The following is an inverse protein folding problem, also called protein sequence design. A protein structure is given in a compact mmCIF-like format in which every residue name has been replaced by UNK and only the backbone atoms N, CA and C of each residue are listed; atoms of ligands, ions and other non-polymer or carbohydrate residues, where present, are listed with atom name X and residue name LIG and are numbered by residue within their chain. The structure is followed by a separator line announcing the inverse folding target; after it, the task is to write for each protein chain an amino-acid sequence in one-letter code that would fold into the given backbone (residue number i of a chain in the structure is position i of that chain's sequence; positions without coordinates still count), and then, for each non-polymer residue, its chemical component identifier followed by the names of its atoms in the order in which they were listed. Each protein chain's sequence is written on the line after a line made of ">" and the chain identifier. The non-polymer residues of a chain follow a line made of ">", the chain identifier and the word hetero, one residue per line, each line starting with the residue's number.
data_IF_651625086618
#
_entry.id   IF_651625086618
#
_cell.length_a   1.000
_cell.length_b   1.000
_cell.length_c   1.000
_cell.angle_alpha   90.00
_cell.angle_beta   90.00
_cell.angle_gamma   90.00
#
_symmetry.space_group_name_H-M   'P 1'
#
loop_
_entity.id
_entity.type
_entity.pdbx_description
1 polymer ?
#
# COMPACT_ATOMS: atom_id res chain seq x y z
N UNK A 1 -10.85 -24.12 32.92
CA UNK A 1 -10.70 -24.05 31.75
C UNK A 1 -9.18 -23.39 31.48
N UNK A 2 -9.05 -24.14 29.86
CA UNK A 2 -8.02 -23.42 29.54
C UNK A 2 -8.17 -22.46 29.04
N UNK A 3 -6.87 -21.58 29.01
CA UNK A 3 -6.64 -20.55 28.41
C UNK A 3 -7.57 -19.89 27.49
N UNK A 4 -7.20 -21.17 26.01
CA UNK A 4 -7.34 -21.01 24.95
C UNK A 4 -8.61 -21.24 25.14
N UNK A 5 -9.82 -21.67 25.45
CA UNK A 5 -11.23 -22.03 25.87
C UNK A 5 -11.72 -20.70 26.01
N UNK A 6 -11.12 -20.25 27.11
CA UNK A 6 -11.73 -18.69 27.73
C UNK A 6 -11.62 -17.42 26.65
N UNK A 7 -10.61 -17.51 25.61
CA UNK A 7 -10.44 -16.61 24.25
C UNK A 7 -11.34 -16.95 23.05
N UNK A 8 -11.24 -18.48 22.97
CA UNK A 8 -12.49 -18.94 21.74
C UNK A 8 -13.44 -18.11 21.94
N UNK A 9 -14.27 -18.81 23.29
CA UNK A 9 -15.71 -18.04 24.05
C UNK A 9 -15.55 -16.82 23.73
N UNK A 10 -14.42 -16.00 23.93
CA UNK A 10 -14.90 -14.36 23.60
C UNK A 10 -14.81 -14.01 22.22
N UNK A 11 -13.85 -14.80 21.92
CA UNK A 11 -13.79 -13.94 20.04
C UNK A 11 -14.92 -14.37 19.62
N UNK A 12 -15.09 -15.79 19.71
CA UNK A 12 -16.24 -16.41 19.06
C UNK A 12 -17.68 -15.74 18.87
N UNK A 13 -17.74 -15.29 20.36
CA UNK A 13 -19.60 -14.46 20.54
C UNK A 13 -19.01 -13.11 20.22
N UNK A 14 -17.85 -12.36 20.06
CA UNK A 14 -17.42 -11.34 19.21
C UNK A 14 -18.18 -11.88 17.70
N UNK A 15 -17.39 -12.49 17.05
CA UNK A 15 -17.38 -12.30 15.89
C UNK A 15 -19.11 -12.06 15.51
N UNK A 16 -19.67 -13.29 15.79
CA UNK A 16 -21.30 -13.71 15.94
C UNK A 16 -21.94 -11.90 16.37
N UNK A 17 -21.53 -11.81 17.02
CA UNK A 17 -22.34 -10.03 17.49
C UNK A 17 -22.28 -9.32 16.16
N UNK A 18 -21.41 -9.41 15.89
CA UNK A 18 -20.23 -8.52 14.76
C UNK A 18 -21.38 -9.08 13.63
N UNK A 19 -21.61 -10.47 13.36
CA UNK A 19 -22.10 -10.97 11.99
C UNK A 19 -23.48 -10.40 12.14
N UNK A 20 -23.77 -10.69 13.21
CA UNK A 20 -25.55 -10.08 13.62
C UNK A 20 -25.78 -8.48 13.36
N UNK A 21 -25.15 -8.12 13.59
CA UNK A 21 -24.91 -6.45 13.05
C UNK A 21 -25.09 -5.97 11.80
N UNK A 22 -24.06 -6.79 11.07
CA UNK A 22 -23.60 -6.32 9.14
C UNK A 22 -24.91 -7.18 9.06
N UNK A 23 -25.45 -8.32 8.95
CA UNK A 23 -26.84 -8.67 8.35
C UNK A 23 -27.87 -8.22 8.51
N UNK A 24 -28.19 -6.96 9.49
CA UNK A 24 -28.78 -6.17 10.39
C UNK A 24 -29.08 -4.95 9.43
N UNK A 25 -27.93 -4.67 9.50
CA UNK A 25 -27.10 -2.85 9.20
C UNK A 25 -27.28 -3.00 7.48
N UNK A 26 -26.75 -4.16 6.95
CA UNK A 26 -26.70 -3.87 5.52
C UNK A 26 -27.78 -5.21 4.58
N UNK A 27 -28.40 -5.62 5.78
CA UNK A 27 -29.67 -6.52 5.11
C UNK A 27 -29.03 -7.55 4.53
N UNK A 28 -28.04 -7.98 4.67
CA UNK A 28 -27.27 -9.48 3.74
C UNK A 28 -27.48 -10.71 5.06
N UNK A 29 -27.49 -11.72 3.72
CA UNK A 29 -27.46 -13.13 4.38
C UNK A 29 -25.91 -13.67 4.89
N UNK A 30 -26.24 -13.64 5.84
CA UNK A 30 -24.73 -14.33 6.64
C UNK A 30 -24.82 -15.71 7.60
N UNK A 31 -23.85 -16.71 7.17
CA UNK A 31 -24.08 -18.00 7.99
C UNK A 31 -22.49 -18.38 8.56
N UNK A 32 -22.44 -19.15 9.72
CA UNK A 32 -20.81 -18.65 9.94
C UNK A 32 -21.13 -20.28 10.83
N UNK A 33 -19.50 -21.32 9.94
CA UNK A 33 -19.18 -22.38 11.17
C UNK A 33 -17.98 -22.02 11.61
N UNK A 34 -17.66 -22.26 13.05
CA UNK A 34 -16.69 -22.34 13.74
C UNK A 34 -16.51 -23.95 14.36
N UNK A 35 -15.53 -24.69 14.19
CA UNK A 35 -15.17 -25.80 14.40
C UNK A 35 -14.01 -25.39 15.45
N UNK A 36 -14.61 -26.32 16.80
CA UNK A 36 -14.03 -26.55 17.98
C UNK A 36 -13.02 -27.45 18.00
N UNK A 37 -11.96 -27.36 18.88
CA UNK A 37 -11.19 -28.50 18.30
C UNK A 37 -11.41 -29.43 19.91
N UNK A 38 -11.38 -30.98 19.41
CA UNK A 38 -11.24 -31.57 20.45
C UNK A 38 -12.72 -32.53 20.67
N UNK A 39 -13.75 -33.21 19.56
CA UNK A 39 -14.40 -34.15 18.89
C UNK A 39 -15.59 -33.72 17.87
N UNK A 40 -15.67 -34.78 17.10
CA UNK A 40 -16.65 -34.88 15.95
C UNK A 40 -17.75 -34.40 16.79
N UNK A 41 -18.84 -33.53 15.87
CA UNK A 41 -19.87 -32.34 15.89
C UNK A 41 -19.71 -31.50 17.58
N UNK A 42 -18.70 -30.78 16.90
CA UNK A 42 -18.23 -29.86 18.04
C UNK A 42 -18.57 -28.62 17.39
N UNK A 43 -19.26 -28.25 16.30
CA UNK A 43 -19.32 -27.00 15.27
C UNK A 43 -20.30 -26.14 15.86
N UNK A 44 -20.27 -24.67 16.13
CA UNK A 44 -20.98 -23.43 16.24
C UNK A 44 -21.74 -23.28 15.03
N UNK A 45 -22.96 -23.24 14.64
CA UNK A 45 -23.27 -23.42 13.62
C UNK A 45 -24.58 -21.70 13.60
N UNK A 46 -24.23 -20.43 13.16
CA UNK A 46 -24.93 -19.16 13.52
C UNK A 46 -25.42 -19.05 12.05
N UNK A 47 -26.45 -18.37 12.01
CA UNK A 47 -27.53 -17.79 13.38
C UNK A 47 -27.99 -19.16 13.87
N UNK A 48 -28.85 -20.00 13.67
CA UNK A 48 -29.26 -21.69 13.95
C UNK A 48 -28.97 -22.04 13.23
N UNK A 49 -28.77 -23.88 13.85
CA UNK A 49 -28.45 -25.03 12.84
C UNK A 49 -29.28 -24.66 11.08
N UNK A 50 -30.94 -25.05 11.98
CA UNK A 50 -31.72 -24.86 10.73
C UNK A 50 -31.63 -23.57 9.81
N UNK A 51 -31.49 -22.37 10.32
CA UNK A 51 -31.26 -20.79 9.28
C UNK A 51 -30.04 -20.97 8.87
N UNK A 52 -29.33 -21.50 9.35
CA UNK A 52 -27.62 -21.91 8.58
C UNK A 52 -27.91 -22.49 7.71
N UNK A 53 -28.77 -23.88 7.57
CA UNK A 53 -28.66 -24.90 6.93
C UNK A 53 -29.51 -24.06 5.48
N UNK A 54 -30.84 -23.54 6.02
CA UNK A 54 -31.01 -22.95 4.40
C UNK A 54 -30.25 -21.71 3.98
N UNK A 55 -29.47 -21.30 4.85
CA UNK A 55 -28.61 -20.25 3.99
C UNK A 55 -27.50 -21.03 3.01
N UNK A 56 -26.80 -21.86 4.02
CA UNK A 56 -26.05 -23.11 3.59
C UNK A 56 -26.62 -23.93 1.77
N UNK A 57 -27.78 -24.00 1.93
CA UNK A 57 -28.37 -24.53 0.79
C UNK A 57 -28.44 -23.49 -0.61
N UNK A 58 -29.21 -22.68 -0.31
CA UNK A 58 -28.96 -21.33 -1.11
C UNK A 58 -27.85 -21.40 -1.46
N UNK A 59 -26.82 -20.97 -0.93
CA UNK A 59 -25.37 -21.46 -1.18
C UNK A 59 -24.69 -22.07 -2.18
N UNK A 60 -25.16 -23.42 -1.83
CA UNK A 60 -24.56 -24.55 -2.63
C UNK A 60 -25.51 -24.72 -3.88
N UNK A 61 -26.87 -23.90 -4.23
CA UNK A 61 -27.35 -23.69 -5.48
C UNK A 61 -26.64 -23.30 -6.16
N UNK A 62 -25.47 -22.20 -5.83
CA UNK A 62 -24.60 -21.05 -6.58
C UNK A 62 -23.49 -22.68 -7.75
N UNK A 63 -23.51 -22.43 -8.92
CA UNK A 63 -22.53 -23.06 -9.56
C UNK A 63 -21.04 -23.11 -8.51
N UNK A 64 -19.93 -24.38 -9.19
CA UNK A 64 -18.62 -24.27 -8.46
C UNK A 64 -18.23 -23.06 -8.50
N UNK A 65 -18.14 -22.75 -10.31
CA UNK A 65 -17.43 -21.64 -10.57
C UNK A 65 -17.51 -20.43 -10.05
N UNK A 66 -18.96 -20.26 -10.27
CA UNK A 66 -19.47 -18.73 -9.55
C UNK A 66 -19.41 -18.65 -8.03
N UNK A 67 -19.11 -19.55 -6.87
CA UNK A 67 -18.65 -19.72 -5.47
C UNK A 67 -17.11 -19.86 -5.58
N UNK A 68 -16.33 -20.60 -6.27
CA UNK A 68 -14.90 -20.25 -6.08
C UNK A 68 -14.66 -18.62 -6.98
N UNK A 69 -15.40 -18.11 -7.62
CA UNK A 69 -14.19 -16.68 -8.39
C UNK A 69 -14.71 -15.80 -6.75
N UNK A 70 -15.72 -15.67 -6.02
CA UNK A 70 -15.46 -15.03 -4.88
C UNK A 70 -15.44 -15.62 -3.49
N UNK A 71 -14.71 -16.47 -3.80
CA UNK A 71 -14.49 -17.49 -2.21
C UNK A 71 -13.06 -16.53 -2.17
N UNK A 72 -13.00 -16.16 -0.83
CA UNK A 72 -11.63 -15.72 -0.78
C UNK A 72 -10.94 -16.59 1.34
N UNK A 73 -9.72 -16.61 0.67
CA UNK A 73 -9.13 -17.51 1.87
C UNK A 73 -8.44 -16.44 2.56
N UNK A 74 -8.44 -16.45 4.01
CA UNK A 74 -7.84 -15.30 4.90
C UNK A 74 -6.47 -15.68 4.84
N UNK A 75 -5.77 -16.12 4.32
CA UNK A 75 -4.04 -16.08 3.79
C UNK A 75 -4.54 -15.65 2.49
N UNK A 76 -4.64 -16.03 1.29
CA UNK A 76 -4.81 -14.88 0.29
C UNK A 76 -5.07 -13.27 0.49
N UNK A 77 -6.01 -13.32 1.36
CA UNK A 77 -6.41 -11.87 1.41
C UNK A 77 -5.48 -10.99 2.05
N UNK A 78 -4.90 -11.94 3.63
CA UNK A 78 -3.52 -10.90 3.97
C UNK A 78 -2.47 -10.57 2.81
N UNK A 79 -2.53 -12.08 1.94
CA UNK A 79 -1.03 -11.65 0.72
C UNK A 79 -1.30 -10.18 0.19
N UNK A 80 -2.95 -10.23 -0.42
CA UNK A 80 -3.24 -9.27 -1.09
C UNK A 80 -3.11 -7.72 -0.80
N UNK A 81 -3.61 -7.70 0.78
CA UNK A 81 -3.15 -6.41 1.67
C UNK A 81 -2.04 -6.07 1.36
N UNK A 82 -1.08 -6.81 2.31
CA UNK A 82 0.33 -6.63 1.79
C UNK A 82 0.72 -5.89 0.38
N UNK A 83 0.64 -6.66 -0.92
CA UNK A 83 0.98 -6.35 -1.86
C UNK A 83 -0.06 -4.99 -1.90
N UNK A 84 -0.99 -4.69 -1.95
CA UNK A 84 -1.21 -3.64 -2.25
C UNK A 84 -1.12 -2.29 -1.15
N UNK A 85 -0.32 -2.51 -0.06
CA UNK A 85 0.43 -1.53 0.40
C UNK A 85 1.82 -1.58 0.43
N UNK A 86 2.83 -2.47 -0.28
CA UNK A 86 3.78 -2.23 -0.80
C UNK A 86 4.04 -1.78 -2.09
N UNK A 87 2.68 -2.24 -3.05
CA UNK A 87 2.38 -1.17 -3.81
C UNK A 87 2.41 0.42 -3.87
N UNK A 88 1.83 0.58 -2.65
CA UNK A 88 1.16 2.11 -3.03
C UNK A 88 2.80 2.87 -1.80
N UNK A 89 3.14 2.03 -1.47
CA UNK A 89 4.67 2.51 -1.05
C UNK A 89 5.62 2.85 -1.63
N UNK A 90 5.81 1.92 -2.56
CA UNK A 90 6.71 2.14 -3.76
C UNK A 90 6.39 2.95 -4.37
N UNK A 91 5.02 3.34 -5.07
CA UNK A 91 4.25 4.77 -5.87
C UNK A 91 4.99 5.64 -4.71
N UNK A 92 4.42 5.57 -4.08
CA UNK A 92 5.01 7.00 -2.73
C UNK A 92 6.34 7.57 -2.48
N UNK A 93 6.97 6.30 -2.54
CA UNK A 93 8.40 6.68 -2.54
C UNK A 93 8.74 7.39 -3.64
N UNK A 94 8.72 6.77 -4.76
CA UNK A 94 9.06 6.80 -5.96
C UNK A 94 8.87 8.75 -6.35
N UNK A 95 7.34 9.13 -6.39
CA UNK A 95 7.15 9.93 -6.08
C UNK A 95 7.44 11.37 -5.35
N UNK A 96 8.29 10.69 -3.72
CA UNK A 96 8.66 11.78 -3.08
C UNK A 96 10.40 11.76 -3.63
N UNK A 97 11.04 10.86 -3.84
CA UNK A 97 11.83 10.89 -4.45
C UNK A 97 12.66 11.76 -6.05
N UNK A 98 11.05 11.99 -6.69
CA UNK A 98 11.06 13.20 -8.09
C UNK A 98 11.00 14.21 -7.59
N UNK A 99 10.09 14.58 -6.44
CA UNK A 99 9.77 15.89 -5.62
C UNK A 99 11.47 16.33 -5.29
N UNK A 100 12.04 15.39 -4.31
CA UNK A 100 13.19 15.80 -3.86
C UNK A 100 14.40 16.36 -4.83
N UNK A 101 14.20 15.52 -6.19
CA UNK A 101 15.18 15.14 -7.02
C UNK A 101 15.10 16.32 -7.84
N UNK A 102 14.13 16.95 -8.23
CA UNK A 102 13.51 18.23 -8.68
C UNK A 102 13.81 19.41 -7.76
N UNK A 103 13.64 19.41 -6.94
CA UNK A 103 13.86 20.55 -5.44
C UNK A 103 15.58 20.74 -5.67
N UNK A 104 15.73 19.76 -5.55
CA UNK A 104 17.71 20.03 -5.22
C UNK A 104 18.06 20.27 -6.88
N UNK A 105 17.52 20.02 -8.31
CA UNK A 105 17.82 20.76 -9.35
C UNK A 105 17.12 22.06 -9.35
N UNK A 106 16.21 22.39 -8.37
CA UNK A 106 15.84 23.72 -8.72
C UNK A 106 16.89 24.47 -7.40
N UNK A 107 17.33 24.23 -6.35
CA UNK A 107 18.69 24.78 -5.70
C UNK A 107 19.52 24.85 -6.25
N UNK A 108 20.08 23.93 -7.15
CA UNK A 108 21.39 24.14 -8.32
C UNK A 108 21.43 25.08 -9.41
N UNK A 109 20.21 25.27 -9.88
CA UNK A 109 19.53 26.23 -10.70
C UNK A 109 19.52 28.00 -10.21
N UNK A 110 19.65 28.16 -9.05
CA UNK A 110 20.01 29.09 -7.94
C UNK A 110 21.13 29.35 -7.38
N UNK A 111 22.00 28.49 -8.02
CA UNK A 111 23.62 28.51 -7.65
C UNK A 111 24.15 28.04 -6.33
N UNK A 112 23.42 27.12 -5.52
CA UNK A 112 23.40 26.13 -4.34
C UNK A 112 24.47 25.27 -4.83
N UNK A 113 25.47 24.51 -4.02
CA UNK A 113 26.60 23.45 -4.61
C UNK A 113 26.31 22.34 -4.65
N UNK A 114 26.51 21.13 -5.26
CA UNK A 114 26.48 20.06 -4.80
C UNK A 114 27.30 19.12 -3.96
N UNK A 115 27.46 19.55 -3.01
CA UNK A 115 28.25 18.83 -1.60
C UNK A 115 27.74 18.41 -1.05
N UNK A 116 26.26 19.22 -0.67
CA UNK A 116 24.98 18.44 0.23
C UNK A 116 24.31 17.54 0.53
N UNK A 117 24.69 17.30 -1.14
CA UNK A 117 23.71 15.76 -1.62
C UNK A 117 24.56 14.81 -1.30
N UNK A 118 24.00 13.43 -1.18
CA UNK A 118 24.38 11.88 -0.95
C UNK A 118 24.49 11.43 -2.09
N UNK A 119 25.25 10.20 -2.40
CA UNK A 119 25.45 9.41 -3.50
C UNK A 119 24.11 8.64 -3.91
N UNK A 120 23.19 8.49 -3.19
CA UNK A 120 21.67 8.25 -3.01
C UNK A 120 20.66 9.18 -4.18
N UNK A 121 20.78 10.74 -3.69
CA UNK A 121 20.11 11.64 -4.08
C UNK A 121 20.86 12.22 -5.19
N UNK A 122 22.25 11.56 -5.46
CA UNK A 122 22.80 12.32 -6.56
C UNK A 122 22.49 11.19 -7.81
N UNK A 123 21.81 10.23 -7.59
CA UNK A 123 21.77 8.92 -8.90
C UNK A 123 20.40 9.40 -8.88
N UNK A 124 19.33 9.76 -8.21
CA UNK A 124 18.11 10.11 -8.09
C UNK A 124 17.99 11.30 -9.35
N UNK A 125 19.06 12.23 -8.72
CA UNK A 125 18.83 13.10 -9.54
C UNK A 125 19.37 12.98 -11.50
N UNK A 126 20.39 12.71 -11.12
CA UNK A 126 21.07 12.19 -12.71
C UNK A 126 20.00 11.81 -13.35
N UNK A 127 19.12 10.50 -12.98
CA UNK A 127 17.72 9.62 -13.61
C UNK A 127 16.90 10.84 -13.69
N UNK A 128 16.51 11.93 -13.12
CA UNK A 128 15.77 12.74 -13.17
C UNK A 128 16.06 13.37 -14.44
N UNK A 129 17.15 14.18 -14.46
CA UNK A 129 17.58 14.69 -15.91
C UNK A 129 17.88 13.78 -16.93
N UNK A 130 18.27 12.64 -16.99
CA UNK A 130 18.10 12.08 -18.02
C UNK A 130 17.08 11.82 -17.97
N UNK A 131 15.77 11.54 -17.09
CA UNK A 131 14.24 11.68 -17.57
C UNK A 131 13.76 12.96 -18.78
N UNK A 132 14.19 14.01 -17.93
CA UNK A 132 14.01 15.35 -18.62
C UNK A 132 14.84 15.14 -20.50
N UNK A 133 15.88 14.94 -20.28
CA UNK A 133 16.62 14.74 -21.67
C UNK A 133 16.02 14.02 -22.56
N UNK A 134 15.39 12.92 -22.15
CA UNK A 134 14.60 11.73 -22.92
C UNK A 134 13.16 12.46 -23.36
N UNK A 135 12.29 13.46 -22.46
CA UNK A 135 11.63 13.79 -22.98
C UNK A 135 11.80 15.31 -23.87
N UNK A 136 13.02 15.92 -23.36
CA UNK A 136 13.09 16.87 -24.54
C UNK A 136 13.42 16.50 -26.16
N UNK A 137 14.22 15.22 -26.04
CA UNK A 137 14.33 14.04 -27.45
C UNK A 137 12.86 13.83 -27.96
N UNK A 138 12.38 13.30 -27.90
CA UNK A 138 10.96 12.84 -27.76
C UNK A 138 10.21 14.25 -28.43
N UNK A 139 10.29 14.93 -27.72
CA UNK A 139 9.10 16.59 -28.35
C UNK A 139 10.11 16.74 -29.55
N UNK A 140 11.48 16.93 -29.61
CA UNK A 140 11.85 17.56 -30.71
C UNK A 140 11.67 16.54 -32.00
N UNK A 141 11.81 15.42 -31.76
CA UNK A 141 11.05 14.20 -33.01
C UNK A 141 9.26 14.45 -33.28
N UNK A 142 8.95 15.36 -32.64
CA UNK A 142 6.92 15.02 -32.77
C UNK A 142 6.93 16.11 -33.65
N UNK A 143 8.09 17.34 -33.37
CA UNK A 143 7.97 18.93 -34.00
C UNK A 143 8.54 18.52 -35.44
N UNK A 144 9.38 17.57 -35.44
CA UNK A 144 10.85 17.74 -36.64
C UNK A 144 9.79 17.06 -37.59
N UNK A 145 8.38 15.96 -37.64
CA UNK A 145 8.09 14.70 -38.01
C UNK A 145 6.47 15.75 -38.42
N UNK A 146 6.15 16.36 -37.63
CA UNK A 146 5.35 18.06 -37.73
C UNK A 146 5.53 18.78 -38.89
N UNK A 147 6.82 19.16 -38.86
CA UNK A 147 7.11 19.91 -39.71
C UNK A 147 7.72 19.12 -41.30
N UNK A 148 7.60 18.12 -41.34
CA UNK A 148 7.62 16.97 -42.47
C UNK A 148 6.43 16.94 -43.01
N UNK A 149 5.66 16.74 -42.23
CA UNK A 149 4.13 16.38 -42.77
C UNK A 149 3.50 17.53 -43.52
N UNK A 150 4.13 19.03 -42.29
CA UNK A 150 3.54 20.45 -42.90
C UNK A 150 3.45 20.79 -44.68
N UNK A 151 5.20 20.32 -44.43
CA UNK A 151 6.15 20.59 -46.07
C UNK A 151 5.41 19.30 -47.42
N UNK A 152 4.62 18.46 -47.04
CA UNK A 152 4.00 17.67 -48.02
C UNK A 152 2.59 18.13 -48.70
N UNK A 153 2.01 19.65 -47.76
CA UNK A 153 0.85 19.99 -48.60
C UNK A 153 1.40 20.62 -49.93
N UNK A 154 -0.30 20.88 -51.01
CA UNK A 154 0.71 21.52 -52.25
C UNK A 154 0.97 23.08 -51.84
N UNK A 155 2.01 23.62 -52.21
CA UNK A 155 2.11 25.10 -52.09
C UNK A 155 0.97 25.65 -53.17
N UNK A 156 0.02 26.83 -52.29
CA UNK A 156 -0.68 27.23 -53.01
C UNK A 156 0.26 28.14 -54.30
N UNK A 157 -0.28 28.33 -55.03
CA UNK A 157 0.03 29.18 -56.91
C UNK A 157 0.46 30.38 -56.56
N UNK A 158 1.66 30.99 -56.75
CA UNK A 158 1.95 32.00 -56.61
C UNK A 158 1.08 32.88 -57.31
N UNK A 159 0.68 33.90 -56.82
CA UNK A 159 -0.19 34.95 -57.25
C UNK A 159 1.30 36.09 -57.67
N UNK A 160 0.77 36.35 -58.99
CA UNK A 160 1.99 37.12 -59.66
C UNK A 160 1.94 38.70 -58.76
N UNK A 161 2.91 39.35 -58.21
CA UNK A 161 3.02 40.48 -57.69
C UNK A 161 3.06 41.70 -58.68
N UNK A 162 2.30 42.47 -58.20
CA UNK A 162 2.06 43.56 -58.94
C UNK A 162 2.88 45.03 -58.30
N UNK A 163 3.99 45.65 -58.06
CA UNK A 163 4.74 46.65 -57.42
C UNK A 163 3.79 47.96 -56.97
N UNK A 164 3.97 48.28 -55.40
CA UNK A 164 3.44 49.49 -55.38
C UNK A 164 4.40 50.45 -54.60
N UNK A 165 4.35 51.29 -54.48
CA UNK A 165 6.18 52.13 -54.04
C UNK A 165 5.71 52.57 -52.65
N UNK A 166 6.62 52.05 -51.82
CA UNK A 166 7.77 52.77 -50.50
C UNK A 166 6.59 53.39 -49.89
N UNK A 167 6.96 53.11 -48.77
CA UNK A 167 7.16 54.02 -47.21
C UNK A 167 7.84 53.28 -46.21
N UNK A 168 8.77 53.98 -45.67
CA UNK A 168 10.01 53.58 -44.86
C UNK A 168 9.34 53.29 -43.30
N UNK A 169 10.38 52.18 -42.84
CA UNK A 169 10.82 52.37 -41.56
C UNK A 169 9.96 51.57 -40.48
N UNK A 170 10.46 51.34 -39.08
CA UNK A 170 11.50 50.70 -39.04
C UNK A 170 11.75 48.69 -38.48
N UNK A 171 12.94 48.67 -38.00
CA UNK A 171 13.23 47.01 -37.55
C UNK A 171 12.99 48.02 -35.49
N UNK A 172 11.83 46.47 -35.33
CA UNK A 172 12.16 46.29 -34.29
C UNK A 172 12.58 44.32 -33.94
N UNK A 173 13.38 44.04 -33.45
CA UNK A 173 13.54 43.34 -33.23
C UNK A 173 13.22 43.02 -31.73
N UNK A 174 11.96 42.29 -31.28
CA UNK A 174 11.79 41.80 -30.24
C UNK A 174 12.17 40.65 -30.25
N UNK A 175 12.85 40.82 -28.66
CA UNK A 175 14.07 39.12 -27.75
C UNK A 175 12.43 39.71 -27.08
N UNK A 176 11.60 38.49 -27.81
CA UNK A 176 10.98 37.80 -26.25
C UNK A 176 11.39 36.73 -25.23
N UNK A 177 11.95 36.94 -24.21
CA UNK A 177 12.12 36.61 -23.56
C UNK A 177 11.46 34.95 -23.39
N UNK A 178 12.25 33.89 -22.97
CA UNK A 178 11.94 32.49 -23.03
C UNK A 178 12.23 31.92 -21.77
N UNK A 179 11.35 32.46 -20.86
CA UNK A 179 11.52 32.23 -19.29
C UNK A 179 10.09 31.43 -18.98
N UNK A 180 9.17 31.35 -19.58
CA UNK A 180 7.74 30.34 -19.54
C UNK A 180 7.48 29.43 -19.28
N UNK A 181 8.60 28.26 -20.03
CA UNK A 181 8.73 27.30 -20.62
C UNK A 181 8.61 25.85 -19.53
N UNK A 182 9.33 26.27 -18.42
CA UNK A 182 9.50 25.07 -17.59
C UNK A 182 8.46 25.17 -16.23
N UNK A 183 7.57 26.65 -16.06
CA UNK A 183 6.83 25.71 -14.93
C UNK A 183 5.08 25.81 -15.12
N UNK A 184 5.17 23.95 -15.66
CA UNK A 184 3.55 23.67 -15.83
C UNK A 184 3.46 23.58 -14.49
N UNK A 185 2.61 24.39 -14.31
CA UNK A 185 1.60 24.12 -12.68
C UNK A 185 0.92 22.66 -13.06
N UNK A 186 1.34 21.97 -11.95
CA UNK A 186 1.15 20.25 -12.23
C UNK A 186 0.34 20.33 -11.64
N UNK A 187 -1.48 19.73 -11.82
CA UNK A 187 -2.64 19.45 -11.44
C UNK A 187 -2.08 17.79 -11.32
N UNK A 188 -3.22 17.59 -9.78
CA UNK A 188 -2.65 16.18 -9.30
C UNK A 188 -2.84 15.13 -10.27
N UNK A 189 -2.07 14.15 -9.81
CA UNK A 189 -2.22 12.33 -10.27
C UNK A 189 -1.80 11.56 -11.67
N UNK A 190 -1.43 12.65 -12.43
CA UNK A 190 -0.87 12.48 -14.08
C UNK A 190 0.38 12.06 -13.96
N UNK A 191 1.58 12.30 -13.62
CA UNK A 191 2.75 12.79 -14.24
C UNK A 191 4.16 12.06 -13.93
N UNK A 192 3.81 11.30 -12.99
CA UNK A 192 5.17 10.36 -12.47
C UNK A 192 5.76 9.31 -14.23
N UNK A 193 4.74 8.97 -15.02
CA UNK A 193 4.59 8.13 -16.38
C UNK A 193 5.41 9.22 -17.26
N UNK A 194 5.23 10.73 -17.56
CA UNK A 194 5.30 11.27 -18.18
C UNK A 194 6.35 11.77 -17.92
N UNK A 195 7.31 12.11 -16.66
CA UNK A 195 8.88 12.69 -16.49
C UNK A 195 9.23 11.48 -16.31
N UNK A 196 9.41 9.89 -16.21
CA UNK A 196 10.29 8.97 -15.91
C UNK A 196 10.38 8.45 -17.49
N UNK A 197 9.47 7.97 -17.68
CA UNK A 197 8.97 7.12 -19.10
C UNK A 197 9.34 5.77 -19.28
N UNK A 198 9.20 5.74 -17.84
CA UNK A 198 9.43 4.51 -17.22
C UNK A 198 7.67 3.44 -17.20
N UNK A 199 7.50 2.76 -18.38
CA UNK A 199 6.58 1.55 -18.00
C UNK A 199 6.84 0.44 -17.02
N UNK A 200 6.12 0.33 -16.14
CA UNK A 200 7.15 -0.68 -14.96
C UNK A 200 6.77 -1.77 -15.62
N UNK A 201 8.09 -2.37 -16.08
CA UNK A 201 8.57 -3.84 -16.93
C UNK A 201 8.83 -4.42 -15.13
N UNK A 202 7.89 -5.56 -15.18
CA UNK A 202 8.35 -6.45 -13.81
C UNK A 202 9.57 -6.83 -13.96
N UNK A 203 10.46 -6.76 -13.57
CA UNK A 203 11.42 -7.62 -12.95
C UNK A 203 11.24 -8.51 -12.31
N UNK A 204 11.14 -9.92 -13.44
CA UNK A 204 11.14 -11.28 -12.72
C UNK A 204 11.59 -11.15 -11.22
N UNK A 205 11.02 -11.53 -10.65
CA UNK A 205 11.52 -12.70 -8.92
C UNK A 205 12.00 -14.13 -9.14
N UNK A 206 13.58 -14.24 -8.53
CA UNK A 206 13.82 -15.27 -9.13
C UNK A 206 13.77 -16.25 -8.33
N UNK A 207 12.71 -17.42 -8.90
CA UNK A 207 11.95 -18.42 -8.09
C UNK A 207 13.71 -19.16 -7.29
N UNK A 208 13.91 -18.93 -6.04
CA UNK A 208 14.77 -19.57 -4.86
C UNK A 208 13.57 -21.09 -4.36
N UNK A 209 14.49 -21.77 -4.97
CA UNK A 209 13.91 -23.00 -4.14
C UNK A 209 14.88 -23.45 -2.88
N UNK A 210 14.09 -23.58 -1.75
CA UNK A 210 14.58 -24.76 -0.91
C UNK A 210 16.36 -24.19 0.27
N UNK A 211 16.10 -24.02 1.05
CA UNK A 211 17.07 -24.31 2.21
C UNK A 211 16.79 -23.64 3.41
N UNK A 212 16.13 -23.82 4.67
CA UNK A 212 16.41 -23.72 5.45
C UNK A 212 17.07 -22.57 6.57
N UNK A 213 16.62 -22.21 7.75
CA UNK A 213 16.93 -21.21 9.02
C UNK A 213 17.92 -20.02 8.84
N UNK A 214 17.41 -18.96 9.16
CA UNK A 214 17.56 -17.78 9.73
C UNK A 214 16.50 -17.16 10.98
N UNK A 215 15.98 -17.74 11.80
CA UNK A 215 14.96 -16.42 12.91
C UNK A 215 16.18 -15.89 13.78
N UNK A 216 16.19 -14.59 13.19
CA UNK A 216 16.31 -13.50 13.93
C UNK A 216 16.81 -12.27 12.60
N UNK A 217 15.56 -11.46 12.56
CA UNK A 217 16.07 -9.88 11.94
C UNK A 217 14.73 -9.41 12.47
N UNK A 218 14.75 -8.94 13.45
CA UNK A 218 14.09 -7.67 14.18
C UNK A 218 14.34 -7.33 16.09
N UNK A 219 15.66 -6.64 15.71
CA UNK A 219 15.26 -6.42 17.85
C UNK A 219 15.75 -4.94 16.75
N UNK A 220 14.64 -4.03 17.66
CA UNK A 220 14.61 -2.54 17.10
C UNK A 220 16.00 -2.27 18.74
N UNK A 221 16.50 -0.77 18.94
CA UNK A 221 16.95 -0.64 19.90
C UNK A 221 16.76 0.06 21.56
N UNK A 222 17.02 -0.62 22.26
CA UNK A 222 17.36 0.18 23.58
C UNK A 222 16.60 0.77 24.19
N UNK A 223 15.90 0.74 25.41
CA UNK A 223 16.04 1.36 26.33
C UNK A 223 16.57 0.71 27.87
N UNK A 224 17.55 1.27 28.51
CA UNK A 224 17.76 1.09 29.66
C UNK A 224 17.77 1.71 30.32
N UNK A 225 17.10 1.97 31.50
CA UNK A 225 17.27 2.33 32.58
C UNK A 225 17.30 1.00 33.86
N UNK A 226 18.53 1.19 34.18
CA UNK A 226 19.03 0.73 35.97
C UNK A 226 18.28 1.38 36.99
N UNK A 227 18.09 0.28 37.97
CA UNK A 227 17.74 0.35 39.36
C UNK A 227 18.12 -0.97 39.94
N UNK A 228 19.57 -0.34 40.85
CA UNK A 228 20.08 -1.75 41.33
C UNK A 228 19.38 -1.66 42.97
N UNK A 229 19.23 -2.66 43.05
CA UNK A 229 19.74 -2.96 44.64
C UNK A 229 18.75 -4.47 45.39
N UNK A 230 19.53 -5.10 46.01
CA UNK A 230 18.70 -5.98 47.41
C UNK A 230 18.39 -6.85 47.33
N UNK A 231 19.84 -8.13 47.49
CA UNK A 231 20.00 -9.09 47.71
C UNK A 231 19.72 -9.54 49.53
N UNK A 232 18.78 -10.22 49.89
CA UNK A 232 17.91 -10.70 51.14
C UNK A 232 17.11 -11.92 51.59
N UNK A 233 17.85 -13.09 51.92
CA UNK A 233 17.87 -14.37 52.28
C UNK A 233 17.09 -14.44 53.18
N UNK A 234 16.42 -15.71 53.66
CA UNK A 234 15.88 -16.22 55.09
C UNK A 234 14.31 -16.29 55.37
N UNK A 235 13.86 -16.96 55.89
CA UNK A 235 12.75 -16.91 56.84
C UNK A 235 11.28 -18.06 56.63
N UNK A 236 12.22 -19.35 57.10
CA UNK A 236 10.98 -20.53 57.49
C UNK A 236 10.33 -19.68 58.42
N UNK A 237 9.02 -20.23 59.39
CA UNK A 237 8.20 -20.61 60.10
C UNK A 237 7.03 -19.50 60.40
N UNK A 238 5.64 -19.83 60.59
CA UNK A 238 5.27 -19.92 61.87
C UNK A 238 4.23 -21.12 61.95
N UNK A 239 4.01 -21.81 62.82
CA UNK A 239 2.81 -22.40 63.18
C UNK A 239 1.77 -21.59 63.88
N UNK A 240 0.65 -21.81 63.93
CA UNK A 240 -0.48 -21.78 64.98
C UNK A 240 -1.93 -22.23 64.06
N UNK A 241 -2.10 -23.51 65.09
CA UNK A 241 -2.97 -23.90 65.83
C UNK A 241 -4.57 -23.95 65.65
N UNK A 242 -4.94 -24.95 65.55
CA UNK A 242 -6.35 -25.48 66.74
C UNK A 242 -7.08 -24.64 67.09
N UNK A 243 -8.37 -24.67 66.67
CA UNK A 243 -9.52 -26.00 67.79
C UNK A 243 -10.75 -26.00 66.65
N UNK A 244 -11.04 -27.30 66.90
CA UNK A 244 -12.57 -28.18 67.27
C UNK A 244 -13.88 -26.78 67.24
N UNK A 245 -15.07 -27.37 66.43
CA UNK A 245 -16.04 -27.54 67.13
C UNK A 245 -16.88 -28.29 65.89
N UNK A 246 -17.48 -29.56 66.24
CA UNK A 246 -19.05 -30.54 65.91
C UNK A 246 -20.43 -29.34 65.33
N UNK A 247 -20.78 -29.71 64.48
CA UNK A 247 -22.39 -29.86 64.26
C UNK A 247 -22.83 -30.83 63.77
N UNK A 248 -23.28 -32.43 63.56
CA UNK A 248 -24.00 -33.16 63.08
C UNK A 248 -25.56 -32.12 62.52
N UNK A 249 -26.06 -32.99 61.34
CA UNK A 249 -27.28 -33.40 60.89
C UNK A 249 -27.55 -34.06 59.69
N UNK A 250 -28.31 -35.28 60.43
CA UNK A 250 -28.66 -36.03 59.80
C UNK A 250 -29.76 -35.65 57.98
N UNK A 251 -30.13 -36.42 56.97
CA UNK A 251 -31.18 -36.48 56.69
C UNK A 251 -31.63 -37.92 55.38
N UNK A 252 -31.87 -38.58 54.85
CA UNK A 252 -31.96 -39.75 54.33
C UNK A 252 -32.14 -39.64 52.76
N UNK A 253 -31.79 -39.61 51.70
CA UNK A 253 -32.84 -40.87 51.11
C UNK A 253 -31.62 -41.64 50.31
#
# INVERSE_FOLDING_TARGET
>A
MSKRNVVFGRRANGLLKKANELSILCGIDIGIVIHKQGGENNAILWPSPEIFGQKLHKFLDFSNLKRAKKMVVHEKYLEKMINMDTEYLLKSTTRIELKESQQSLNELQQGKDLNHLDLYQLNCLNSTIDGMLKNLHKRNNELNNEQQQAQLLPLPPSRLLLPSPGVAAPMQQQIIGSDQLFIGTMSEERDITRVLGVSPNVGDVPHSTGGEDNRNIWRLPGDATDYAGGVGDGGVQTLSGGISSRSNNDIAS
#
